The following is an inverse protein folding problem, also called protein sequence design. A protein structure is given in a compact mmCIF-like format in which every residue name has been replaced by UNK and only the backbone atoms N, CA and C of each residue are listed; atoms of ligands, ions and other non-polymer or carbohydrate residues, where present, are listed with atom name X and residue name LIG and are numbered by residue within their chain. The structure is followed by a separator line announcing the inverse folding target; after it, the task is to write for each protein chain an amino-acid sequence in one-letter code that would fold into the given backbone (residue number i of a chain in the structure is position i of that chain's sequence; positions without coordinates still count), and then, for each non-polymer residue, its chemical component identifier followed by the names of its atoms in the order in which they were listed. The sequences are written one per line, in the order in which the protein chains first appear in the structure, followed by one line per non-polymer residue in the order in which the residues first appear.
data_IF_220266874086
#
_entry.id   IF_220266874086
#
_cell.length_a   1.000
_cell.length_b   1.000
_cell.length_c   1.000
_cell.angle_alpha   90.00
_cell.angle_beta   90.00
_cell.angle_gamma   90.00
#
_symmetry.space_group_name_H-M   'P 1'
#
loop_
_entity.id
_entity.type
_entity.pdbx_description
1 polymer ?
#
# COMPACT_ATOMS: atom_id res chain seq x y z
N UNK A 1 -47.56 -18.38 -7.97
CA UNK A 1 -48.42 -17.26 -7.71
C UNK A 1 -47.16 -16.36 -6.56
N UNK A 2 -46.69 -15.24 -7.28
CA UNK A 2 -45.52 -14.32 -6.33
C UNK A 2 -46.05 -13.56 -7.30
N UNK A 3 -47.10 -12.06 -6.74
CA UNK A 3 -47.57 -11.04 -7.26
C UNK A 3 -48.39 -10.47 -6.26
N UNK A 4 -48.16 -10.00 -5.11
CA UNK A 4 -48.68 -9.43 -4.18
C UNK A 4 -48.33 -8.67 -3.22
N UNK A 5 -46.86 -8.01 -3.12
CA UNK A 5 -46.59 -7.58 -1.52
C UNK A 5 -45.73 -6.60 -2.51
N UNK A 6 -45.36 -5.73 -3.63
CA UNK A 6 -44.75 -4.68 -4.04
C UNK A 6 -45.60 -3.43 -4.25
N UNK A 7 -46.86 -3.45 -4.66
CA UNK A 7 -47.95 -2.02 -4.75
C UNK A 7 -48.44 -1.24 -3.82
N UNK A 8 -47.86 -1.67 -2.71
CA UNK A 8 -48.25 -1.22 -1.08
C UNK A 8 -47.33 0.07 -0.77
N UNK A 9 -46.41 -0.62 -1.64
CA UNK A 9 -45.03 0.62 -1.56
C UNK A 9 -44.57 1.81 -1.94
N UNK A 10 -45.43 2.41 -3.06
CA UNK A 10 -45.39 3.15 -3.80
C UNK A 10 -46.34 4.24 -3.39
N UNK A 11 -47.23 4.18 -2.73
CA UNK A 11 -48.22 5.35 -2.51
C UNK A 11 -47.49 6.32 -1.34
N UNK A 12 -46.92 6.03 -0.64
CA UNK A 12 -46.25 6.57 0.68
C UNK A 12 -45.76 7.58 0.55
N UNK A 13 -44.50 7.11 -0.79
CA UNK A 13 -43.61 8.02 -1.26
C UNK A 13 -43.96 8.75 -2.32
N UNK A 14 -45.19 9.41 -2.15
CA UNK A 14 -46.08 10.51 -3.09
C UNK A 14 -45.50 11.46 -3.04
N UNK A 15 -44.88 13.03 -3.73
CA UNK A 15 -45.22 13.81 -3.81
C UNK A 15 -46.53 15.03 -3.43
N UNK A 16 -46.62 15.73 -2.21
CA UNK A 16 -47.67 16.05 -1.74
C UNK A 16 -47.81 16.84 -3.08
N UNK A 17 -47.31 17.59 -3.90
CA UNK A 17 -47.97 18.71 -4.71
C UNK A 17 -48.78 17.57 -5.87
N UNK A 18 -48.03 16.31 -6.27
CA UNK A 18 -48.96 15.32 -6.88
C UNK A 18 -50.27 14.98 -6.41
N UNK A 19 -49.95 14.81 -5.15
CA UNK A 19 -50.75 14.10 -4.31
C UNK A 19 -52.11 15.33 -4.36
N UNK A 20 -51.92 16.74 -4.58
CA UNK A 20 -52.74 17.24 -4.46
C UNK A 20 -53.66 17.63 -6.15
N UNK A 21 -52.72 16.93 -6.96
CA UNK A 21 -52.75 17.94 -8.58
C UNK A 21 -52.18 19.15 -8.67
N UNK A 22 -51.31 19.49 -8.17
CA UNK A 22 -51.02 20.94 -8.28
C UNK A 22 -49.65 21.19 -8.43
N UNK A 23 -49.39 22.30 -8.97
CA UNK A 23 -48.02 22.98 -9.26
C UNK A 23 -47.02 23.20 -8.21
N UNK A 24 -45.60 23.00 -8.21
CA UNK A 24 -44.87 23.29 -7.00
C UNK A 24 -44.77 25.16 -6.84
N UNK A 25 -45.38 25.76 -7.54
CA UNK A 25 -45.10 27.13 -7.67
C UNK A 25 -46.65 27.22 -7.26
N UNK A 26 -47.95 26.66 -7.29
CA UNK A 26 -49.73 26.62 -6.75
C UNK A 26 -49.71 27.81 -5.77
N UNK A 27 -50.44 29.11 -6.08
CA UNK A 27 -51.04 29.94 -4.70
C UNK A 27 -51.63 29.21 -3.42
N UNK A 28 -51.54 29.54 -2.40
CA UNK A 28 -52.57 28.61 -1.36
C UNK A 28 -54.34 29.06 -1.89
N UNK A 29 -54.89 29.85 -2.85
CA UNK A 29 -56.05 29.24 -3.01
C UNK A 29 -56.04 28.43 -4.23
N UNK A 30 -55.15 28.12 -5.03
CA UNK A 30 -55.26 27.02 -5.66
C UNK A 30 -55.25 25.92 -5.19
N UNK A 31 -54.29 25.38 -3.77
CA UNK A 31 -53.96 24.66 -3.07
C UNK A 31 -55.54 24.44 -2.52
N UNK A 32 -56.44 25.39 -1.69
CA UNK A 32 -57.27 25.32 -1.07
C UNK A 32 -58.35 24.85 -2.21
N UNK A 33 -58.49 25.06 -3.56
CA UNK A 33 -59.56 24.54 -4.39
C UNK A 33 -59.45 22.97 -4.73
N UNK A 34 -58.10 22.94 -4.82
CA UNK A 34 -57.73 21.76 -5.03
C UNK A 34 -58.43 20.55 -4.07
N UNK A 35 -58.37 20.75 -3.11
CA UNK A 35 -58.14 20.23 -1.41
C UNK A 35 -59.70 19.71 -1.27
N UNK A 36 -60.38 20.65 -1.65
CA UNK A 36 -61.35 20.58 -1.25
C UNK A 36 -62.60 20.06 -2.16
N UNK A 37 -61.95 20.16 -3.43
CA UNK A 37 -62.58 19.02 -5.16
C UNK A 37 -61.86 17.56 -4.35
N UNK A 38 -60.78 16.97 -4.25
CA UNK A 38 -59.99 16.00 -3.56
C UNK A 38 -61.16 15.18 -2.69
N UNK A 39 -61.31 16.31 -1.52
CA UNK A 39 -62.34 15.67 -0.42
C UNK A 39 -63.63 15.74 -0.69
N UNK A 40 -63.80 16.19 -1.47
CA UNK A 40 -65.63 15.69 -2.04
C UNK A 40 -65.75 14.53 -2.86
N UNK A 41 -64.56 13.93 -3.87
CA UNK A 41 -64.17 12.54 -4.49
C UNK A 41 -63.86 11.32 -3.44
N UNK A 42 -63.02 11.88 -2.42
CA UNK A 42 -62.25 10.89 -1.56
C UNK A 42 -63.77 10.45 -0.32
N UNK A 43 -64.46 11.44 0.18
CA UNK A 43 -64.91 11.05 1.37
C UNK A 43 -65.43 9.71 1.08
N UNK A 44 -65.38 9.45 2.65
CA UNK A 44 -66.01 7.92 2.79
C UNK A 44 -67.48 7.36 2.50
N UNK A 45 -68.51 8.72 2.46
CA UNK A 45 -69.80 8.63 2.62
C UNK A 45 -70.18 8.29 1.33
N UNK A 46 -69.61 8.45 0.05
CA UNK A 46 -69.88 8.63 -0.94
C UNK A 46 -69.31 6.98 -1.69
N UNK A 47 -68.72 6.13 -0.78
CA UNK A 47 -68.32 4.69 -1.26
C UNK A 47 -69.24 3.82 -0.57
N UNK A 48 -70.19 2.96 -1.28
CA UNK A 48 -70.80 1.67 -0.51
C UNK A 48 -70.36 0.79 -0.74
N UNK A 49 -68.66 0.17 -1.01
CA UNK A 49 -68.38 -0.85 -1.07
C UNK A 49 -67.19 -0.96 -0.13
N UNK A 50 -67.42 -2.08 0.81
CA UNK A 50 -66.17 -2.25 1.82
C UNK A 50 -64.82 -1.87 1.19
N UNK A 51 -64.48 -1.95 0.38
CA UNK A 51 -62.65 -1.96 -0.28
C UNK A 51 -62.59 -0.58 -0.84
N UNK A 52 -63.55 -0.08 -1.77
CA UNK A 52 -63.06 1.47 -2.55
C UNK A 52 -63.80 2.46 -1.14
N UNK A 53 -64.43 2.03 0.01
CA UNK A 53 -64.39 3.08 1.24
C UNK A 53 -63.25 2.75 2.49
N UNK A 54 -62.27 2.11 2.27
CA UNK A 54 -61.14 1.98 2.61
C UNK A 54 -60.15 3.05 1.98
N UNK A 55 -60.05 2.24 0.92
CA UNK A 55 -59.25 3.27 -0.18
C UNK A 55 -59.72 4.70 -0.63
N UNK A 56 -60.51 5.55 -0.26
CA UNK A 56 -61.24 6.56 -0.17
C UNK A 56 -60.77 6.96 1.58
N UNK A 57 -60.63 6.32 2.49
CA UNK A 57 -60.36 6.50 3.68
C UNK A 57 -58.77 7.37 3.23
N UNK A 58 -58.15 6.15 2.97
CA UNK A 58 -57.02 6.27 3.35
C UNK A 58 -56.13 7.54 2.42
N UNK A 59 -56.80 7.46 0.98
CA UNK A 59 -56.68 9.00 -0.03
C UNK A 59 -56.85 10.15 0.58
N UNK A 60 -58.16 10.27 1.66
CA UNK A 60 -58.47 11.41 2.13
C UNK A 60 -57.65 11.94 3.53
N UNK A 61 -57.24 11.45 4.04
CA UNK A 61 -56.09 11.26 5.27
C UNK A 61 -55.01 11.57 4.49
N UNK A 62 -54.71 11.13 3.11
CA UNK A 62 -53.28 11.51 2.76
C UNK A 62 -53.02 13.34 2.33
N UNK A 63 -54.38 13.29 1.14
CA UNK A 63 -54.74 14.48 0.61
C UNK A 63 -55.20 15.71 1.82
N UNK A 64 -55.41 15.72 3.26
CA UNK A 64 -55.78 16.12 3.97
C UNK A 64 -54.51 16.69 4.67
N UNK A 65 -53.16 15.24 4.91
CA UNK A 65 -51.64 15.83 5.34
C UNK A 65 -51.03 16.28 4.43
N UNK A 66 -51.21 16.05 3.13
CA UNK A 66 -50.61 17.07 2.18
C UNK A 66 -51.02 18.79 2.48
N UNK A 67 -52.08 18.94 2.34
CA UNK A 67 -52.84 20.33 2.39
C UNK A 67 -52.35 20.89 3.79
N UNK A 68 -52.86 20.36 4.79
CA UNK A 68 -51.76 20.82 6.03
C UNK A 68 -50.79 21.32 5.88
N UNK A 69 -49.45 20.40 5.19
CA UNK A 69 -48.41 20.68 5.18
C UNK A 69 -47.93 21.55 4.43
N UNK A 70 -48.83 21.79 3.22
CA UNK A 70 -48.05 22.98 2.26
C UNK A 70 -49.10 24.46 2.15
N UNK A 71 -50.31 24.21 3.12
CA UNK A 71 -51.01 25.50 3.87
C UNK A 71 -49.92 26.09 4.74
N UNK A 72 -49.07 25.92 5.52
CA UNK A 72 -48.45 26.47 6.33
C UNK A 72 -46.96 26.67 5.42
N UNK A 73 -46.42 28.02 5.54
CA UNK A 73 -45.47 28.74 4.79
C UNK A 73 -44.13 28.16 5.46
N UNK A 74 -44.00 28.04 6.67
CA UNK A 74 -42.86 27.04 7.01
C UNK A 74 -42.84 25.76 7.25
N UNK A 75 -43.63 24.89 7.44
CA UNK A 75 -44.12 23.42 6.79
C UNK A 75 -43.68 23.00 4.93
N UNK A 76 -44.21 23.95 4.41
CA UNK A 76 -44.28 23.86 3.20
C UNK A 76 -42.52 24.11 2.94
N UNK A 77 -42.24 25.16 3.29
CA UNK A 77 -40.22 25.36 3.30
C UNK A 77 -39.34 24.04 3.33
N UNK A 78 -39.63 23.46 4.91
CA UNK A 78 -38.88 22.30 5.25
C UNK A 78 -39.47 21.40 4.20
N UNK A 79 -40.55 20.88 4.06
CA UNK A 79 -41.01 19.89 2.64
C UNK A 79 -39.91 19.97 1.32
N UNK A 80 -40.62 21.44 1.03
CA UNK A 80 -39.84 21.64 -0.40
C UNK A 80 -38.12 21.27 -0.23
N UNK A 81 -37.63 21.45 0.71
CA UNK A 81 -35.99 21.49 0.93
C UNK A 81 -35.65 19.54 1.35
N UNK A 82 -36.53 19.52 2.42
CA UNK A 82 -35.93 17.83 3.10
C UNK A 82 -36.64 16.93 2.43
N UNK A 83 -38.16 17.44 1.86
CA UNK A 83 -39.14 16.10 1.77
C UNK A 83 -39.91 15.81 2.50
N UNK A 84 -41.00 14.63 2.78
CA UNK A 84 -41.27 14.32 3.92
C UNK A 84 -40.05 14.26 5.13
N UNK A 85 -39.04 13.28 4.68
CA UNK A 85 -38.29 13.17 6.13
C UNK A 85 -37.37 14.68 6.96
N UNK A 86 -38.26 15.26 5.88
CA UNK A 86 -37.48 17.18 6.95
C UNK A 86 -38.93 17.15 8.32
N UNK A 87 -39.89 16.34 7.88
CA UNK A 87 -41.16 16.64 8.60
C UNK A 87 -41.73 15.70 9.60
N UNK A 88 -40.57 15.02 10.30
CA UNK A 88 -40.59 13.70 11.03
C UNK A 88 -39.88 13.63 11.99
N UNK A 89 -38.63 14.95 11.91
CA UNK A 89 -38.06 15.33 12.50
C UNK A 89 -38.12 16.51 13.76
N UNK A 90 -38.45 16.06 15.02
CA UNK A 90 -38.94 16.15 16.43
C UNK A 90 -37.80 17.46 16.99
N UNK A 91 -38.43 18.66 17.29
CA UNK A 91 -37.40 19.66 17.19
C UNK A 91 -37.35 21.11 16.43
N UNK A 92 -38.76 21.19 15.49
CA UNK A 92 -38.70 22.45 14.73
C UNK A 92 -39.51 23.53 15.29
N UNK A 93 -40.11 23.06 16.44
CA UNK A 93 -41.03 24.17 17.07
C UNK A 93 -40.60 25.04 17.87
N UNK A 94 -39.41 25.31 18.14
CA UNK A 94 -38.49 26.23 19.15
C UNK A 94 -37.70 27.48 17.92
N UNK A 95 -37.69 27.35 16.57
CA UNK A 95 -36.76 28.07 15.99
C UNK A 95 -38.04 29.03 15.39
N UNK A 96 -37.24 30.13 15.32
CA UNK A 96 -38.29 31.23 15.13
C UNK A 96 -38.36 31.54 13.63
N UNK A 97 -39.56 31.73 13.18
CA UNK A 97 -40.09 31.55 11.80
C UNK A 97 -39.46 32.70 10.45
N UNK A 98 -38.39 32.83 10.82
CA UNK A 98 -37.81 33.56 9.17
C UNK A 98 -36.32 33.58 9.55
N UNK A 99 -35.81 32.08 8.68
CA UNK A 99 -34.80 31.95 8.54
C UNK A 99 -34.42 31.28 6.92
N UNK A 100 -33.28 31.96 6.53
CA UNK A 100 -33.23 31.36 5.13
C UNK A 100 -32.97 30.14 4.55
N UNK A 101 -32.90 29.45 3.20
CA UNK A 101 -32.94 27.76 3.10
C UNK A 101 -31.73 27.19 3.25
N UNK A 102 -30.89 28.21 3.49
CA UNK A 102 -29.53 27.88 3.39
C UNK A 102 -28.89 27.30 5.21
N UNK A 103 -29.43 28.12 6.41
CA UNK A 103 -29.65 28.31 7.66
C UNK A 103 -30.59 26.94 8.28
N UNK A 104 -31.36 26.87 7.84
CA UNK A 104 -32.45 25.75 7.88
C UNK A 104 -31.75 24.50 7.49
N UNK A 105 -31.20 24.09 6.38
CA UNK A 105 -30.08 23.04 6.28
C UNK A 105 -29.01 22.60 7.04
N UNK A 106 -28.25 24.09 7.56
CA UNK A 106 -27.17 23.76 8.41
C UNK A 106 -27.45 23.15 10.00
N UNK A 107 -28.94 23.78 10.23
CA UNK A 107 -29.86 23.29 11.45
C UNK A 107 -29.64 22.26 11.64
N UNK A 108 -30.45 21.79 10.71
CA UNK A 108 -30.91 20.45 10.34
C UNK A 108 -29.73 19.19 10.23
N UNK A 109 -28.31 19.41 9.61
CA UNK A 109 -27.49 18.79 9.63
C UNK A 109 -27.17 19.22 11.04
N UNK A 110 -27.24 19.80 12.52
CA UNK A 110 -26.44 20.05 13.75
C UNK A 110 -27.78 19.00 14.14
N UNK A 111 -29.01 19.21 14.65
CA UNK A 111 -29.73 18.84 15.36
C UNK A 111 -29.43 16.81 15.06
N UNK A 112 -29.47 16.88 13.69
CA UNK A 112 -29.15 15.03 13.26
C UNK A 112 -28.11 14.77 13.80
N UNK A 113 -27.12 15.46 13.79
CA UNK A 113 -25.42 14.89 14.86
C UNK A 113 -25.95 15.07 16.22
N UNK A 114 -26.57 15.98 16.29
CA UNK A 114 -26.86 15.44 18.10
C UNK A 114 -27.67 14.74 18.72
N UNK A 115 -29.27 14.43 17.56
CA UNK A 115 -29.71 13.53 17.71
C UNK A 115 -28.87 11.69 17.55
N UNK A 116 -27.65 11.66 16.54
CA UNK A 116 -27.23 10.37 16.43
C UNK A 116 -26.28 10.47 17.81
N UNK A 117 -25.19 11.35 18.69
CA UNK A 117 -24.72 11.53 19.46
C UNK A 117 -25.44 11.08 20.82
N UNK A 118 -26.73 11.67 20.71
CA UNK A 118 -27.77 11.51 22.21
C UNK A 118 -27.78 9.71 22.00
N UNK A 119 -27.86 9.50 20.69
CA UNK A 119 -28.77 7.65 20.66
C UNK A 119 -27.61 7.06 20.75
N UNK A 120 -26.40 7.29 20.51
CA UNK A 120 -25.12 6.61 21.04
C UNK A 120 -25.00 6.63 22.26
N UNK A 121 -24.97 7.85 22.93
CA UNK A 121 -25.07 8.14 24.20
C UNK A 121 -25.83 7.17 25.26
N UNK A 122 -27.09 7.23 24.73
CA UNK A 122 -28.37 6.29 25.09
C UNK A 122 -28.11 4.70 25.06
N UNK A 123 -27.41 4.28 23.91
CA UNK A 123 -26.53 3.14 23.90
C UNK A 123 -25.93 2.59 24.66
N UNK A 124 -24.75 3.60 24.86
CA UNK A 124 -23.83 3.38 25.93
C UNK A 124 -24.85 3.08 27.17
N UNK A 125 -25.41 1.81 27.92
CA UNK A 125 -25.42 1.68 29.24
C UNK A 125 -24.40 1.30 30.09
N UNK A 126 -24.18 2.59 30.44
CA UNK A 126 -23.07 2.33 31.87
C UNK A 126 -23.75 1.42 33.10
N UNK A 127 -23.24 0.51 32.80
CA UNK A 127 -24.02 -0.43 34.71
C UNK A 127 -23.23 -0.60 35.74
N UNK A 128 -23.44 -0.23 36.87
CA UNK A 128 -22.75 0.52 38.12
C UNK A 128 -23.23 -0.55 39.00
N UNK A 129 -22.45 -0.95 40.14
CA UNK A 129 -22.84 -1.21 41.25
C UNK A 129 -21.86 -0.75 42.46
N UNK A 130 -22.29 -0.07 43.23
CA UNK A 130 -21.61 0.35 44.27
C UNK A 130 -22.39 -0.09 45.88
N UNK A 131 -21.78 -1.37 46.21
CA UNK A 131 -21.38 -1.85 47.56
C UNK A 131 -20.56 -1.30 48.52
N UNK A 132 -21.09 -0.98 49.84
CA UNK A 132 -20.97 -0.59 51.11
C UNK A 132 -20.78 -1.31 51.88
N UNK A 133 -20.08 -2.49 52.59
CA UNK A 133 -20.50 -2.98 54.26
C UNK A 133 -20.08 -1.95 55.18
N UNK A 134 -21.61 -1.60 55.87
CA UNK A 134 -20.95 -0.95 57.48
C UNK A 134 -21.08 -2.14 57.92
N UNK A 135 -20.15 -2.04 59.01
CA UNK A 135 -19.81 -2.33 60.44
C UNK A 135 -20.69 -1.64 61.42
N UNK A 136 -21.70 -2.11 62.25
CA UNK A 136 -22.36 -1.66 63.09
C UNK A 136 -22.64 -2.38 64.55
N UNK A 137 -21.41 -3.37 64.85
CA UNK A 137 -21.75 -4.43 65.37
C UNK A 137 -22.26 -4.02 67.25
N UNK A 138 -21.17 -2.51 67.39
CA UNK A 138 -21.06 -1.33 68.01
C UNK A 138 -22.20 -0.81 68.68
N UNK A 139 -23.06 -1.23 68.04
CA UNK A 139 -25.00 -0.47 68.04
C UNK A 139 -25.17 -1.23 69.05
N UNK A 140 -25.23 -2.63 68.64
CA UNK A 140 -26.29 -3.48 69.15
C UNK A 140 -25.27 -4.66 70.39
N UNK A 141 -24.34 -4.31 70.67
CA UNK A 141 -23.54 -4.95 71.53
C UNK A 141 -24.07 -4.38 72.66
N UNK A 142 -25.25 -4.16 73.07
CA UNK A 142 -25.92 -3.94 74.93
C UNK A 142 -25.61 -5.85 75.18
N UNK A 143 -25.09 -6.07 75.67
CA UNK A 143 -25.14 -7.55 76.46
C UNK A 143 -24.98 -7.12 77.96
N UNK A 144 -25.69 -7.66 78.68
CA UNK A 144 -25.50 -7.20 79.81
C UNK A 144 -24.27 -7.18 81.05
N UNK A 145 -23.56 -6.72 81.24
CA UNK A 145 -22.64 -7.36 81.80
C UNK A 145 -22.91 -6.19 83.57
N UNK A 146 -23.58 -6.50 84.58
CA UNK A 146 -23.38 -5.40 85.65
C UNK A 146 -22.11 -5.98 86.14
N UNK A 147 -21.71 -4.84 86.70
CA UNK A 147 -20.22 -4.18 87.36
C UNK A 147 -19.64 -3.06 87.18
N UNK A 148 -19.23 -2.11 88.03
CA UNK A 148 -18.00 -1.30 88.65
C UNK A 148 -17.69 -0.04 86.60
N UNK A 149 -17.57 0.89 87.72
CA UNK A 149 -17.32 3.00 87.22
C UNK A 149 -16.09 2.38 86.29
N UNK A 150 -16.46 3.16 85.03
CA UNK A 150 -15.36 4.13 84.51
C UNK A 150 -16.15 5.28 83.38
N UNK A 151 -15.85 6.44 83.46
CA UNK A 151 -16.72 7.51 82.75
C UNK A 151 -15.83 7.65 81.39
N UNK A 152 -16.40 7.44 80.42
CA UNK A 152 -16.27 7.61 78.78
C UNK A 152 -17.20 6.93 77.94
N UNK A 153 -18.41 7.26 78.11
CA UNK A 153 -19.16 7.43 76.71
C UNK A 153 -19.11 7.36 75.69
N UNK A 154 -18.06 6.55 74.83
CA UNK A 154 -17.85 6.41 73.64
C UNK A 154 -18.96 6.59 72.73
N UNK A 155 -19.44 7.23 72.44
CA UNK A 155 -20.39 7.63 70.87
C UNK A 155 -20.38 6.20 70.47
N UNK A 156 -21.12 5.14 69.99
CA UNK A 156 -20.83 4.44 69.01
C UNK A 156 -20.41 4.65 67.45
N UNK A 157 -19.20 3.85 67.35
CA UNK A 157 -18.65 4.25 65.89
C UNK A 157 -19.07 3.51 64.73
N UNK A 158 -19.66 3.95 63.56
CA UNK A 158 -20.01 3.32 62.81
C UNK A 158 -18.74 3.00 61.55
N UNK A 159 -18.51 2.12 61.66
CA UNK A 159 -17.11 1.64 60.43
C UNK A 159 -17.64 1.27 59.14
N UNK A 160 -16.95 1.54 58.00
CA UNK A 160 -16.53 1.15 56.66
C UNK A 160 -15.78 -0.35 56.44
N UNK A 161 -15.97 -0.67 56.47
CA UNK A 161 -14.96 -2.31 56.79
C UNK A 161 -15.16 -3.13 55.14
N UNK A 162 -15.42 -2.67 53.99
CA UNK A 162 -15.44 -3.00 52.98
C UNK A 162 -15.97 -2.23 52.18
N UNK A 163 -15.45 -1.77 50.73
CA UNK A 163 -16.45 -1.20 49.67
C UNK A 163 -16.13 -1.64 48.14
N UNK A 164 -17.40 -1.96 47.97
CA UNK A 164 -16.89 -2.85 46.30
C UNK A 164 -17.46 -1.62 45.08
N UNK A 165 -16.69 -1.01 44.52
CA UNK A 165 -17.38 -0.56 42.93
C UNK A 165 -16.97 -1.57 42.02
N UNK A 166 -17.73 -1.71 40.80
CA UNK A 166 -18.00 -2.18 39.62
C UNK A 166 -18.51 -1.38 38.90
N UNK A 167 -18.14 -1.35 37.77
CA UNK A 167 -18.57 -0.21 35.99
C UNK A 167 -18.20 -1.04 35.43
N UNK A 168 -18.91 -1.10 34.25
CA UNK A 168 -18.91 -1.49 33.03
C UNK A 168 -19.63 -0.69 32.00
N UNK A 169 -18.82 -0.29 30.95
CA UNK A 169 -19.73 0.89 30.13
C UNK A 169 -19.44 -0.27 28.57
N UNK A 170 -20.85 -0.64 28.10
CA UNK A 170 -20.49 -1.04 26.56
C UNK A 170 -21.05 0.06 25.49
N UNK A 171 -20.00 -0.08 24.70
CA UNK A 171 -20.14 1.00 23.71
C UNK A 171 -20.15 0.21 22.38
N UNK A 172 -21.48 -0.07 21.99
CA UNK A 172 -21.44 -0.50 20.21
C UNK A 172 -20.43 0.55 19.37
N UNK A 173 -19.70 0.28 19.07
CA UNK A 173 -19.03 1.17 17.78
C UNK A 173 -19.34 1.06 16.17
N UNK A 174 -19.90 -0.60 15.88
CA UNK A 174 -20.79 -1.04 14.62
C UNK A 174 -21.72 -1.91 14.57
N UNK A 175 -22.55 -2.32 14.31
CA UNK A 175 -23.68 -3.52 13.89
C UNK A 175 -23.42 -4.47 14.25
N UNK A 176 -22.25 -4.91 14.86
CA UNK A 176 -21.63 -6.06 14.97
C UNK A 176 -20.21 -5.40 15.89
N UNK A 177 -19.95 -4.52 16.29
CA UNK A 177 -18.83 -4.47 17.01
C UNK A 177 -19.34 -3.80 18.10
N UNK A 178 -19.08 -4.35 19.63
CA UNK A 178 -18.95 -3.60 20.81
C UNK A 178 -17.71 -3.86 21.46
N UNK A 179 -17.54 -2.54 22.08
CA UNK A 179 -16.11 -2.22 22.67
C UNK A 179 -16.62 -2.17 24.67
N UNK A 180 -16.33 -2.91 25.25
CA UNK A 180 -16.57 -3.27 26.36
C UNK A 180 -15.47 -3.10 26.75
N UNK A 181 -15.79 -1.69 28.10
CA UNK A 181 -14.77 -1.75 29.31
C UNK A 181 -15.25 -1.29 30.37
N UNK A 182 -14.49 -2.36 31.26
CA UNK A 182 -15.03 -2.68 32.86
C UNK A 182 -14.05 -2.66 33.82
N UNK A 183 -14.35 -2.13 34.75
CA UNK A 183 -13.57 -1.57 35.93
C UNK A 183 -14.29 -2.20 37.39
N UNK A 184 -13.36 -2.94 37.91
CA UNK A 184 -13.46 -2.70 39.65
C UNK A 184 -12.52 -2.39 40.52
N UNK A 185 -12.87 -1.79 41.62
CA UNK A 185 -12.19 -1.47 42.93
C UNK A 185 -12.58 -1.94 43.98
N UNK A 186 -11.93 -2.64 44.65
CA UNK A 186 -12.68 -3.26 46.00
C UNK A 186 -11.47 -2.70 46.81
N UNK A 187 -12.04 -2.11 48.33
CA UNK A 187 -11.33 -1.66 49.67
C UNK A 187 -11.86 -2.75 50.26
N UNK A 188 -10.95 -3.35 51.08
CA UNK A 188 -11.08 -3.73 52.81
C UNK A 188 -9.93 -3.10 53.81
N UNK A 189 -10.26 -3.00 55.15
CA UNK A 189 -9.42 -2.73 56.09
C UNK A 189 -8.43 -1.85 55.94
N UNK A 190 -8.66 -0.58 54.85
CA UNK A 190 -7.63 0.43 54.26
C UNK A 190 -6.68 -0.29 53.14
N UNK A 191 -6.81 -1.88 53.03
CA UNK A 191 -5.96 -2.22 51.45
C UNK A 191 -7.04 -1.98 50.71
N UNK A 192 -6.41 -1.40 49.59
CA UNK A 192 -7.67 -1.42 48.14
C UNK A 192 -6.80 -1.85 46.87
N UNK A 193 -7.77 -2.65 45.99
CA UNK A 193 -6.98 -3.07 45.16
C UNK A 193 -8.35 -2.76 43.95
N UNK A 194 -7.57 -3.00 42.33
CA UNK A 194 -8.64 -2.72 41.81
C UNK A 194 -7.82 -2.81 39.94
N UNK A 195 -8.64 -3.00 39.05
CA UNK A 195 -8.68 -4.00 37.91
C UNK A 195 -9.43 -3.42 36.96
N UNK A 196 -8.79 -2.74 35.55
CA UNK A 196 -9.15 -2.17 34.50
C UNK A 196 -9.33 -3.39 33.43
N UNK A 197 -10.77 -3.57 32.64
CA UNK A 197 -10.65 -5.00 31.51
C UNK A 197 -10.85 -3.55 30.67
N UNK A 198 -10.35 -3.67 29.40
CA UNK A 198 -11.02 -3.64 28.23
C UNK A 198 -11.03 -4.04 27.27
N UNK A 199 -12.34 -4.83 26.72
CA UNK A 199 -12.52 -6.04 25.37
C UNK A 199 -13.07 -5.60 24.19
N UNK A 200 -12.33 -5.75 23.05
CA UNK A 200 -12.64 -5.35 21.93
C UNK A 200 -12.69 -6.74 20.92
N UNK A 201 -13.63 -6.68 20.32
CA UNK A 201 -14.26 -8.03 19.51
C UNK A 201 -13.42 -8.15 18.23
N UNK A 202 -13.17 -9.48 18.15
CA UNK A 202 -12.14 -9.14 16.87
C UNK A 202 -12.24 -9.09 15.60
N UNK A 203 -13.36 -8.70 15.09
CA UNK A 203 -13.90 -8.24 13.57
C UNK A 203 -13.05 -6.73 13.55
N UNK A 204 -12.96 -5.90 14.28
CA UNK A 204 -12.20 -4.61 14.33
C UNK A 204 -10.95 -4.77 14.25
N UNK A 205 -10.17 -5.77 15.19
CA UNK A 205 -8.87 -5.82 14.88
C UNK A 205 -8.35 -6.28 13.69
N UNK A 206 -9.19 -7.17 13.01
CA UNK A 206 -8.82 -7.99 11.51
C UNK A 206 -9.06 -7.01 10.45
N UNK A 207 -9.61 -6.16 10.54
CA UNK A 207 -9.89 -4.99 9.23
C UNK A 207 -8.46 -4.18 9.41
N UNK A 208 -8.30 -3.86 10.90
CA UNK A 208 -7.43 -2.58 10.99
C UNK A 208 -6.10 -3.37 11.02
N UNK A 209 -5.90 -4.12 10.54
CA UNK A 209 -3.96 -4.63 11.02
C UNK A 209 -4.14 -5.62 9.73
N UNK A 210 -5.19 -6.59 9.57
CA UNK A 210 -4.97 -7.57 8.41
C UNK A 210 -4.95 -7.11 6.96
N UNK A 211 -5.95 -6.17 7.22
CA UNK A 211 -6.44 -5.35 5.73
C UNK A 211 -5.36 -4.82 5.05
N UNK A 212 -5.04 -3.96 6.04
CA UNK A 212 -3.40 -2.67 5.04
C UNK A 212 -2.43 -3.50 5.02
N UNK A 213 -1.88 -4.70 6.10
CA UNK A 213 -0.90 -5.61 5.50
C UNK A 213 -1.08 -6.41 4.23
N UNK A 214 -2.52 -6.57 4.25
CA UNK A 214 -2.21 -7.29 3.01
C UNK A 214 -2.32 -6.49 1.64
N UNK A 215 -2.98 -5.58 1.75
CA UNK A 215 -2.57 -4.16 0.89
C UNK A 215 -1.34 -3.64 0.43
N UNK A 216 -0.89 -3.27 1.69
CA UNK A 216 0.78 -3.58 1.63
C UNK A 216 1.68 -4.43 0.63
N UNK A 217 1.57 -5.88 1.07
CA UNK A 217 1.65 -7.13 0.62
C UNK A 217 1.53 -7.19 -0.93
N UNK A 218 0.58 -6.79 -1.25
CA UNK A 218 -0.12 -6.96 -2.49
C UNK A 218 0.82 -6.32 -3.51
N UNK A 219 0.75 -4.63 -2.90
CA UNK A 219 1.37 -3.71 -3.46
C UNK A 219 3.11 -3.98 -3.59
N UNK A 220 3.59 -4.52 -2.94
CA UNK A 220 4.99 -4.97 -2.96
C UNK A 220 5.51 -5.90 -3.82
N UNK A 221 4.45 -7.07 -3.64
CA UNK A 221 4.81 -8.49 -4.73
C UNK A 221 4.33 -7.54 -6.33
N UNK A 222 3.27 -6.96 -6.36
CA UNK A 222 2.80 -6.67 -7.41
C UNK A 222 3.50 -5.70 -8.54
N UNK A 223 3.69 -4.35 -7.73
CA UNK A 223 3.72 -3.45 -8.34
C UNK A 223 5.53 -2.96 -8.06
N UNK A 224 5.86 -3.06 -6.84
CA UNK A 224 7.39 -2.82 -6.63
C UNK A 224 8.15 -3.47 -6.90
N UNK A 225 8.15 -4.40 -6.88
CA UNK A 225 9.14 -5.71 -6.92
C UNK A 225 9.40 -5.66 -8.32
N UNK A 226 8.34 -6.01 -9.64
CA UNK A 226 8.87 -6.33 -11.10
C UNK A 226 9.54 -4.54 -11.31
N UNK A 227 9.05 -3.62 -10.84
CA UNK A 227 9.21 -1.84 -11.50
C UNK A 227 10.42 -2.03 -11.08
N UNK A 228 11.23 -2.41 -9.86
CA UNK A 228 12.49 -2.43 -9.14
C UNK A 228 13.68 -3.38 -10.55
N UNK A 229 12.74 -4.31 -10.76
CA UNK A 229 13.39 -5.49 -11.83
C UNK A 229 13.90 -5.12 -13.40
N UNK A 230 12.71 -4.10 -13.87
CA UNK A 230 13.01 -3.63 -15.22
C UNK A 230 13.85 -2.51 -15.00
N UNK A 231 14.30 -1.77 -14.22
CA UNK A 231 15.12 -0.83 -13.92
C UNK A 231 16.55 -1.30 -13.94
N UNK A 232 16.82 -2.16 -13.05
CA UNK A 232 17.75 -3.16 -13.54
C UNK A 232 18.45 -3.59 -14.64
N UNK A 233 17.53 -4.34 -15.39
CA UNK A 233 17.41 -5.33 -16.31
C UNK A 233 17.82 -3.61 -17.89
N UNK A 234 17.42 -2.63 -17.53
CA UNK A 234 17.89 -1.17 -18.51
C UNK A 234 19.39 -0.92 -18.44
N UNK A 235 19.59 -0.58 -17.02
CA UNK A 235 20.94 -0.20 -16.36
C UNK A 235 22.02 -1.03 -16.72
N UNK A 236 21.83 -2.27 -16.65
CA UNK A 236 22.48 -3.83 -17.48
C UNK A 236 22.43 -3.49 -18.86
N UNK A 237 21.68 -3.30 -19.41
CA UNK A 237 21.85 -3.25 -20.84
C UNK A 237 22.29 -2.25 -21.57
N UNK A 238 22.25 -1.07 -21.03
CA UNK A 238 22.71 0.57 -20.92
C UNK A 238 24.76 0.01 -20.72
N UNK A 239 24.88 -0.45 -19.77
CA UNK A 239 26.45 -0.88 -19.60
C UNK A 239 26.71 -1.72 -20.71
N UNK A 240 25.60 -2.90 -21.24
CA UNK A 240 26.36 -3.65 -22.14
C UNK A 240 26.52 -2.72 -23.71
N UNK A 241 25.78 -2.16 -23.42
CA UNK A 241 25.60 -1.56 -25.03
C UNK A 241 26.78 -0.37 -25.05
N UNK A 242 27.70 0.44 -23.59
CA UNK A 242 28.15 1.48 -24.19
C UNK A 242 29.77 0.18 -23.43
N UNK A 243 29.99 -0.78 -23.35
CA UNK A 243 30.85 -1.57 -23.34
C UNK A 243 31.06 -1.98 -24.31
N UNK A 244 29.87 -2.36 -25.62
CA UNK A 244 30.26 -2.91 -26.82
C UNK A 244 31.19 -1.70 -27.59
N UNK A 245 30.35 -0.92 -27.83
CA UNK A 245 30.56 0.68 -28.46
C UNK A 245 31.99 1.23 -28.06
N UNK A 246 32.72 0.71 -26.54
CA UNK A 246 34.16 1.22 -26.64
C UNK A 246 34.57 -0.58 -26.75
N UNK A 247 34.78 -1.37 -27.24
CA UNK A 247 35.05 -2.23 -27.43
C UNK A 247 35.43 -1.82 -29.37
N UNK A 248 34.46 -1.62 -29.69
CA UNK A 248 33.92 -1.48 -31.48
C UNK A 248 35.40 -0.50 -31.64
N UNK A 249 34.87 0.47 -30.97
CA UNK A 249 36.09 1.61 -31.06
C UNK A 249 37.27 1.43 -31.14
N UNK A 250 38.01 0.59 -30.13
CA UNK A 250 39.18 -0.09 -29.70
C UNK A 250 39.48 -0.54 -30.21
N UNK A 251 38.79 -1.48 -31.32
CA UNK A 251 38.96 -2.60 -32.78
C UNK A 251 39.42 -1.76 -33.81
N UNK A 252 38.77 -0.46 -33.98
CA UNK A 252 39.07 -0.04 -35.58
C UNK A 252 40.26 1.12 -34.64
N UNK A 253 40.70 1.34 -33.88
CA UNK A 253 41.83 2.07 -33.56
C UNK A 253 43.33 0.98 -33.99
N UNK A 254 43.08 -0.37 -33.12
CA UNK A 254 44.12 -1.32 -33.09
C UNK A 254 43.96 -1.30 -34.92
N UNK A 255 42.77 -1.67 -35.82
CA UNK A 255 43.05 -2.03 -37.24
C UNK A 255 43.72 -1.08 -38.27
N UNK A 256 43.47 -0.27 -37.88
CA UNK A 256 44.10 0.82 -38.41
C UNK A 256 46.27 1.32 -38.15
N UNK A 257 46.18 0.92 -36.63
CA UNK A 257 47.20 1.00 -36.40
C UNK A 257 48.26 -0.24 -37.06
N UNK A 258 47.66 -1.51 -37.02
CA UNK A 258 48.07 -2.73 -37.96
C UNK A 258 48.48 -2.28 -39.46
N UNK A 259 47.66 -1.12 -39.88
CA UNK A 259 47.59 -0.85 -41.26
C UNK A 259 49.13 -0.48 -41.50
N UNK A 260 49.22 0.85 -40.81
CA UNK A 260 50.46 1.64 -40.81
C UNK A 260 51.78 0.94 -40.75
N UNK A 261 51.59 0.09 -39.39
CA UNK A 261 52.70 -0.60 -39.16
C UNK A 261 53.04 -1.91 -40.44
N UNK A 262 52.45 -1.90 -41.33
CA UNK A 262 52.90 -3.13 -42.34
C UNK A 262 53.85 -3.01 -43.15
N UNK A 263 54.09 -1.41 -43.56
CA UNK A 263 55.56 -1.63 -44.65
C UNK A 263 56.76 -1.46 -43.30
N UNK A 264 56.57 -1.00 -42.12
CA UNK A 264 57.63 -1.24 -41.21
C UNK A 264 58.06 -2.31 -40.95
N UNK A 265 57.18 -3.55 -40.67
CA UNK A 265 57.35 -4.66 -40.42
C UNK A 265 57.68 -5.54 -41.53
N UNK A 266 57.90 -5.03 -42.70
CA UNK A 266 57.90 -5.74 -43.93
C UNK A 266 59.68 -5.60 -44.21
N UNK A 267 60.03 -4.27 -43.64
CA UNK A 267 61.39 -3.50 -43.60
C UNK A 267 62.30 -4.71 -42.76
N UNK A 268 61.45 -4.44 -41.32
CA UNK A 268 62.40 -5.52 -40.24
C UNK A 268 62.48 -6.93 -40.50
N UNK A 269 61.47 -7.68 -41.25
CA UNK A 269 61.12 -9.14 -41.69
C UNK A 269 62.68 -9.03 -42.58
N UNK A 270 62.80 -8.41 -43.32
CA UNK A 270 63.91 -8.44 -44.68
C UNK A 270 64.97 -8.09 -44.04
N UNK A 271 65.44 -7.43 -42.72
CA UNK A 271 66.27 -7.28 -42.32
C UNK A 271 67.35 -7.74 -41.24
N UNK A 272 65.57 -8.78 -40.74
CA UNK A 272 66.07 -10.09 -40.08
C UNK A 272 66.28 -11.53 -40.47
N UNK A 273 65.52 -11.55 -41.44
CA UNK A 273 66.15 -12.56 -42.12
C UNK A 273 67.06 -12.84 -42.65
N UNK A 274 68.18 -11.94 -43.26
CA UNK A 274 69.16 -11.69 -43.70
C UNK A 274 69.99 -11.84 -42.52
N UNK A 275 69.86 -11.76 -41.24
CA UNK A 275 71.04 -12.35 -39.88
C UNK A 275 70.25 -13.72 -39.37
N UNK A 276 69.75 -13.79 -39.79
CA UNK A 276 68.81 -15.31 -39.45
C UNK A 276 68.06 -15.11 -38.12
N UNK A 277 67.79 -13.62 -37.83
CA UNK A 277 67.21 -13.56 -36.62
C UNK A 277 65.89 -13.98 -35.97
N UNK A 278 65.06 -12.89 -34.99
CA UNK A 278 63.49 -13.37 -35.04
C UNK A 278 62.72 -12.63 -35.83
N UNK A 279 61.43 -14.14 -35.99
CA UNK A 279 60.99 -13.71 -37.31
C UNK A 279 59.76 -14.37 -36.10
N UNK A 280 58.55 -13.67 -36.18
CA UNK A 280 56.97 -14.13 -35.50
C UNK A 280 56.48 -14.60 -36.57
N UNK A 281 56.26 -16.03 -36.58
CA UNK A 281 55.44 -16.59 -37.77
C UNK A 281 53.32 -16.44 -37.58
N UNK A 282 52.96 -16.69 -36.33
CA UNK A 282 51.85 -16.58 -35.80
C UNK A 282 51.75 -16.07 -34.40
N UNK A 283 50.46 -14.76 -33.80
CA UNK A 283 50.80 -14.67 -33.10
C UNK A 283 48.75 -14.46 -32.85
N UNK A 284 49.07 -15.30 -31.46
CA UNK A 284 47.01 -15.00 -31.27
C UNK A 284 47.10 -14.77 -29.88
N UNK A 285 46.23 -13.75 -29.52
CA UNK A 285 46.08 -12.53 -28.19
C UNK A 285 44.31 -13.06 -28.05
N UNK A 286 44.09 -13.54 -26.80
CA UNK A 286 42.99 -13.83 -26.22
C UNK A 286 42.35 -15.03 -25.46
N UNK A 287 41.31 -15.12 -25.21
CA UNK A 287 40.99 -16.23 -24.76
C UNK A 287 40.97 -18.05 -25.68
N UNK A 288 41.93 -18.31 -25.01
CA UNK A 288 41.72 -19.95 -25.00
C UNK A 288 41.28 -20.66 -24.52
N UNK A 289 40.48 -21.53 -25.31
CA UNK A 289 39.31 -22.83 -24.30
C UNK A 289 40.60 -23.73 -24.51
N UNK A 290 40.70 -24.67 -23.44
CA UNK A 290 41.58 -25.83 -23.04
C UNK A 290 40.01 -26.86 -23.52
N UNK A 291 40.39 -27.64 -24.27
CA UNK A 291 39.47 -28.24 -24.99
C UNK A 291 39.16 -29.33 -23.72
N UNK A 292 38.27 -29.33 -23.01
CA UNK A 292 37.14 -30.59 -22.79
C UNK A 292 36.11 -30.53 -23.06
N UNK A 293 35.49 -29.74 -23.39
CA UNK A 293 33.85 -29.77 -24.12
C UNK A 293 33.87 -29.04 -25.50
N UNK A 294 32.57 -30.39 -25.74
CA UNK A 294 32.33 -29.90 -27.35
C UNK A 294 31.63 -28.70 -27.53
N UNK A 295 31.49 -27.19 -27.61
CA UNK A 295 31.25 -26.49 -28.21
C UNK A 295 32.15 -25.77 -28.69
N UNK A 296 32.12 -25.71 -29.52
CA UNK A 296 32.51 -24.34 -30.89
C UNK A 296 32.04 -22.80 -30.51
N UNK A 297 32.26 -22.80 -29.11
CA UNK A 297 32.24 -21.30 -29.03
C UNK A 297 33.51 -20.78 -30.00
N UNK A 298 33.53 -19.81 -30.78
CA UNK A 298 34.10 -19.02 -31.52
C UNK A 298 35.26 -18.59 -30.57
N UNK A 299 36.53 -18.65 -30.61
CA UNK A 299 37.54 -18.34 -30.00
C UNK A 299 37.41 -16.87 -30.13
N UNK A 300 37.32 -15.82 -29.28
CA UNK A 300 37.20 -14.55 -29.07
C UNK A 300 39.10 -14.46 -29.06
N UNK A 301 39.46 -14.72 -30.36
CA UNK A 301 41.30 -14.07 -30.11
C UNK A 301 41.53 -13.40 -31.54
N UNK A 302 42.68 -12.62 -31.53
CA UNK A 302 42.95 -11.99 -32.59
C UNK A 302 44.21 -11.95 -32.56
N UNK A 303 44.71 -11.30 -34.63
CA UNK A 303 45.38 -11.99 -34.77
C UNK A 303 46.82 -10.80 -34.17
N UNK A 304 48.02 -10.76 -33.85
CA UNK A 304 48.86 -9.53 -33.31
C UNK A 304 50.01 -9.98 -33.70
N UNK A 305 49.76 -10.42 -35.02
CA UNK A 305 51.51 -10.97 -35.30
C UNK A 305 52.54 -9.89 -36.35
N UNK A 306 51.54 -8.74 -36.66
CA UNK A 306 52.41 -7.61 -37.33
C UNK A 306 52.75 -6.54 -36.69
N UNK A 307 51.72 -6.28 -35.43
CA UNK A 307 52.30 -5.41 -34.17
C UNK A 307 53.57 -5.86 -33.48
N UNK A 308 53.50 -7.22 -33.13
CA UNK A 308 54.83 -8.04 -32.31
C UNK A 308 55.55 -7.66 -32.91
N UNK A 309 55.77 -8.63 -34.54
CA UNK A 309 56.94 -7.85 -35.52
C UNK A 309 57.96 -6.71 -35.14
N UNK A 310 56.59 -5.51 -34.96
CA UNK A 310 57.37 -4.11 -35.12
C UNK A 310 57.72 -3.89 -33.37
N UNK A 311 57.72 -4.65 -32.74
CA UNK A 311 58.58 -4.28 -31.79
C UNK A 311 59.58 -5.37 -31.61
N UNK A 312 60.05 -5.87 -32.52
CA UNK A 312 61.15 -6.93 -32.22
C UNK A 312 62.18 -5.65 -32.98
N UNK A 313 63.53 -5.56 -31.76
CA UNK A 313 64.84 -5.14 -32.55
C UNK A 313 66.08 -5.91 -31.93
N UNK A 314 66.86 -6.13 -32.83
CA UNK A 314 67.86 -6.90 -32.36
C UNK A 314 67.96 -8.10 -32.65
N UNK A 315 67.05 -8.82 -32.84
CA UNK A 315 66.62 -10.21 -33.13
C UNK A 315 66.15 -10.83 -31.49
N UNK A 316 65.74 -9.94 -30.73
CA UNK A 316 64.81 -9.86 -29.43
C UNK A 316 63.40 -9.33 -29.60
N UNK A 317 62.58 -9.67 -28.63
CA UNK A 317 61.09 -9.19 -28.27
C UNK A 317 61.23 -9.04 -27.35
N UNK A 318 60.98 -8.08 -26.21
CA UNK A 318 60.97 -7.80 -24.49
C UNK A 318 59.39 -6.77 -24.89
N UNK A 319 58.68 -7.88 -23.62
CA UNK A 319 57.52 -7.23 -23.67
C UNK A 319 57.19 -6.82 -21.67
N UNK A 320 57.39 -5.76 -21.16
CA UNK A 320 57.01 -5.64 -19.88
C UNK A 320 55.68 -5.28 -19.34
N UNK A 321 55.70 -5.92 -18.21
CA UNK A 321 54.49 -5.83 -16.94
C UNK A 321 53.20 -5.37 -17.53
N UNK A 322 53.42 -4.40 -18.03
CA UNK A 322 52.04 -4.20 -18.59
C UNK A 322 51.24 -4.66 -19.67
N UNK A 323 50.08 -4.44 -19.59
CA UNK A 323 48.77 -5.60 -19.91
C UNK A 323 49.26 -5.68 -21.01
N UNK A 324 48.99 -6.55 -21.89
CA UNK A 324 49.22 -6.72 -23.72
C UNK A 324 48.30 -5.95 -24.52
N UNK A 325 47.24 -6.20 -23.91
CA UNK A 325 45.97 -5.48 -24.74
C UNK A 325 46.57 -3.81 -24.86
N UNK A 326 47.35 -3.19 -24.05
CA UNK A 326 47.55 -1.72 -24.44
C UNK A 326 48.73 -1.50 -25.19
N UNK A 327 49.21 -2.35 -25.86
CA UNK A 327 50.03 -2.28 -27.20
C UNK A 327 49.33 -2.17 -28.58
N UNK A 328 50.31 -0.89 -29.26
CA UNK A 328 49.77 -0.34 -30.06
C UNK A 328 49.61 -1.34 -31.51
N UNK A 329 48.00 -1.80 -31.89
CA UNK A 329 47.70 -2.48 -32.48
C UNK A 329 47.10 -3.93 -31.94
N UNK A 330 47.17 -3.63 -30.65
CA UNK A 330 46.32 -4.36 -29.83
C UNK A 330 44.83 -4.00 -29.22
N UNK A 331 44.06 -4.78 -29.46
CA UNK A 331 42.80 -4.30 -28.05
C UNK A 331 42.40 -5.81 -27.31
N UNK A 332 41.02 -5.58 -26.56
CA UNK A 332 40.82 -6.67 -25.44
C UNK A 332 39.93 -7.40 -26.54
N UNK A 333 39.82 -8.62 -26.64
CA UNK A 333 38.47 -9.30 -26.98
C UNK A 333 37.80 -9.50 -26.24
N UNK A 334 38.06 -9.74 -24.55
CA UNK A 334 37.29 -10.43 -24.05
C UNK A 334 37.65 -9.72 -22.71
N UNK A 335 36.71 -8.55 -22.36
CA UNK A 335 37.06 -7.53 -21.29
C UNK A 335 36.43 -8.69 -20.03
N UNK A 336 37.45 -8.72 -18.47
CA UNK A 336 37.39 -9.23 -17.51
C UNK A 336 37.54 -10.71 -17.49
N UNK A 337 37.20 -11.18 -18.73
CA UNK A 337 38.00 -12.79 -18.89
C UNK A 337 39.38 -13.36 -19.03
N UNK A 338 40.41 -14.21 -18.59
CA UNK A 338 41.66 -14.78 -18.54
C UNK A 338 41.99 -14.59 -19.71
N UNK A 339 43.12 -13.85 -20.41
CA UNK A 339 43.46 -13.63 -21.89
C UNK A 339 44.91 -14.42 -21.57
N UNK A 340 45.49 -14.97 -22.64
CA UNK A 340 47.44 -15.38 -23.15
C UNK A 340 47.56 -14.78 -24.62
N UNK A 341 48.52 -14.78 -24.70
CA UNK A 341 49.45 -14.32 -26.15
C UNK A 341 49.79 -16.36 -26.62
N UNK A 342 49.95 -16.79 -27.39
CA UNK A 342 49.83 -17.82 -27.92
C UNK A 342 51.03 -17.17 -29.09
N UNK A 343 52.31 -17.41 -29.17
CA UNK A 343 53.06 -17.41 -29.93
C UNK A 343 53.83 -18.42 -30.59
N UNK A 344 54.29 -18.35 -31.83
CA UNK A 344 55.35 -19.18 -32.79
C UNK A 344 56.13 -18.22 -33.51
N UNK A 345 57.43 -18.39 -33.03
CA UNK A 345 58.06 -17.35 -33.77
C UNK A 345 59.27 -18.74 -34.52
N UNK A 346 60.18 -18.04 -35.48
CA UNK A 346 61.40 -18.42 -35.85
C UNK A 346 62.96 -17.89 -35.43
N UNK A 347 63.51 -18.45 -34.68
CA UNK A 347 64.75 -17.83 -34.29
C UNK A 347 66.34 -19.32 -35.03
N UNK A 348 66.84 -18.33 -35.62
CA UNK A 348 68.07 -19.34 -36.26
C UNK A 348 68.01 -20.30 -37.00
N UNK A 349 66.59 -20.40 -37.66
CA UNK A 349 65.92 -21.49 -38.90
C UNK A 349 65.05 -22.60 -37.56
N UNK A 350 65.26 -22.06 -36.68
CA UNK A 350 64.77 -23.41 -35.22
C UNK A 350 63.24 -22.79 -35.03
N UNK A 351 62.58 -23.11 -35.08
CA UNK A 351 60.73 -23.14 -34.94
C UNK A 351 60.59 -22.94 -32.92
N UNK A 352 59.68 -22.14 -33.06
CA UNK A 352 59.74 -22.31 -31.39
C UNK A 352 58.51 -21.58 -31.04
N UNK A 353 57.73 -22.13 -29.59
CA UNK A 353 56.23 -21.66 -29.46
C UNK A 353 56.33 -21.03 -28.18
N UNK A 354 55.54 -20.01 -27.42
CA UNK A 354 54.98 -20.11 -25.85
C UNK A 354 54.00 -19.71 -25.99
N UNK A 355 53.48 -20.03 -24.70
CA UNK A 355 51.65 -19.13 -23.95
C UNK A 355 52.35 -18.26 -23.16
N UNK A 356 51.83 -17.18 -22.70
CA UNK A 356 52.17 -16.44 -22.05
C UNK A 356 50.73 -15.59 -21.61
N UNK A 357 50.69 -15.58 -20.24
CA UNK A 357 49.47 -14.60 -19.50
C UNK A 357 49.42 -12.93 -19.90
N UNK A 358 48.13 -12.83 -19.99
CA UNK A 358 48.47 -11.47 -20.46
C UNK A 358 49.29 -10.17 -19.55
N UNK A 359 49.53 -9.94 -18.08
CA UNK A 359 50.12 -9.46 -17.60
C UNK A 359 51.58 -9.78 -17.33
N UNK A 360 51.94 -11.32 -18.05
CA UNK A 360 53.09 -11.80 -17.61
C UNK A 360 54.42 -11.13 -18.18
N UNK A 361 55.62 -10.92 -17.85
CA UNK A 361 56.66 -10.14 -19.10
C UNK A 361 57.15 -11.50 -19.99
N UNK A 362 56.98 -11.09 -21.70
CA UNK A 362 57.47 -12.00 -22.16
C UNK A 362 58.71 -11.57 -22.47
N UNK A 363 60.02 -12.00 -22.59
CA UNK A 363 61.40 -12.33 -23.15
C UNK A 363 61.78 -13.13 -24.36
N UNK A 364 61.45 -13.24 -25.38
CA UNK A 364 62.08 -14.11 -26.53
C UNK A 364 62.98 -13.82 -27.53
N UNK A 365 63.90 -14.44 -28.03
CA UNK A 365 64.03 -15.62 -28.27
C UNK A 365 64.10 -16.59 -26.60
N UNK A 366 63.81 -17.58 -26.22
CA UNK A 366 64.26 -18.85 -25.02
C UNK A 366 64.57 -20.12 -25.14
N UNK A 367 65.48 -20.93 -25.11
CA UNK A 367 65.88 -22.26 -25.62
C UNK A 367 64.18 -23.09 -24.62
N UNK A 368 63.68 -22.40 -23.60
CA UNK A 368 62.61 -23.44 -23.20
C UNK A 368 61.17 -23.30 -24.11
N UNK A 369 61.31 -22.71 -25.14
CA UNK A 369 60.48 -22.76 -26.07
C UNK A 369 60.63 -23.10 -27.33
N UNK A 370 61.61 -24.05 -27.50
CA UNK A 370 61.62 -24.40 -28.73
C UNK A 370 60.68 -25.92 -29.00
N UNK A 371 60.05 -25.72 -30.32
CA UNK A 371 59.51 -27.12 -30.40
C UNK A 371 60.46 -28.12 -31.38
N UNK A 372 60.51 -29.37 -30.41
CA UNK A 372 61.45 -30.16 -30.94
C UNK A 372 60.74 -31.38 -31.96
N UNK A 373 61.09 -31.14 -33.54
CA UNK A 373 60.64 -31.90 -34.27
C UNK A 373 60.37 -33.40 -34.20
N UNK A 374 59.09 -33.68 -33.95
CA UNK A 374 58.98 -35.29 -33.62
C UNK A 374 59.40 -35.89 -34.63
N UNK A 375 60.72 -36.36 -34.94
CA UNK A 375 61.52 -36.96 -36.16
C UNK A 375 60.55 -38.40 -37.10
#
# INVERSE_FOLDING_TARGET
MAASLDDEFEFNNQDYYSLLNVRKEATLEELKASYRRLCMLYHPDKHRDPELKRQAEQLFNQVHQAYEVLSDAHSRAIYDIFGKKGLEVEGWEVVERKRTPAEIREEYERLQREREERRLQQRTNPKGTISVGVDATDLFDRYDEDFEEMPGGGFPHIEINKMHISQSIEAPLTNSDTAVLSGSLSTHNGNGGGNINMTLLPSAVFYATVGPLLVYMAIHRLVIIPYTQAQKEQELELQRKSSATDIAKKKQEAESAVLLMQESVRRIIEAEESKMGLIILNAWYGKFVSDTSQKQEKAKVIDVTVPLQCLVKDSKLILTETSKAGLPGFYDPCVGEEKSLKLLYQFRGVMHQVISADTEPLRIPKQSHRIESES
#
